data_IF_468175407266
#
_entry.id   IF_468175407266
#
_cell.length_a   1.000
_cell.length_b   1.000
_cell.length_c   1.000
_cell.angle_alpha   90.00
_cell.angle_beta   90.00
_cell.angle_gamma   90.00
#
_symmetry.space_group_name_H-M   'P 1'
#
loop_
_entity.id
_entity.type
_entity.pdbx_description
1 polymer ?
#
# COMPACT_ATOMS: atom_id res chain seq x y z
N UNK A 1 26.16 -8.88 49.88
CA UNK A 1 25.60 -9.27 47.99
C UNK A 1 25.95 -8.17 46.93
N UNK A 2 27.75 -8.22 46.16
CA UNK A 2 27.89 -7.61 45.24
C UNK A 2 26.98 -7.77 44.17
N UNK A 3 26.84 -6.75 43.56
CA UNK A 3 25.72 -7.35 42.14
C UNK A 3 26.86 -7.38 41.04
N UNK A 4 27.23 -8.42 40.76
CA UNK A 4 27.87 -9.12 39.60
C UNK A 4 27.15 -8.35 37.97
N UNK A 5 27.95 -7.19 37.36
CA UNK A 5 27.33 -6.86 35.76
C UNK A 5 27.96 -7.81 35.00
N UNK A 6 27.38 -8.33 34.02
CA UNK A 6 27.55 -9.14 33.24
C UNK A 6 26.58 -8.70 31.92
N UNK A 7 27.34 -8.49 30.62
CA UNK A 7 26.66 -8.34 29.38
C UNK A 7 26.15 -9.28 28.47
N UNK A 8 24.99 -8.80 28.24
CA UNK A 8 23.71 -9.76 27.55
C UNK A 8 24.20 -9.14 25.96
N UNK A 9 23.98 -10.45 24.98
CA UNK A 9 23.31 -10.01 23.62
C UNK A 9 22.29 -9.99 23.07
N UNK A 10 22.36 -8.20 22.77
CA UNK A 10 21.09 -8.12 22.26
C UNK A 10 20.89 -7.90 20.48
N UNK A 11 20.02 -8.34 20.08
CA UNK A 11 19.65 -8.69 18.64
C UNK A 11 20.20 -7.11 18.05
N UNK A 12 20.17 -6.85 17.15
CA UNK A 12 20.41 -5.29 16.35
C UNK A 12 18.71 -5.26 16.12
N UNK A 13 18.36 -3.55 16.26
CA UNK A 13 16.98 -3.14 15.93
C UNK A 13 16.47 -3.42 14.71
N UNK A 14 15.33 -4.00 14.01
CA UNK A 14 14.60 -3.91 12.52
C UNK A 14 13.89 -2.58 12.34
N UNK A 15 14.24 -2.38 11.38
CA UNK A 15 13.72 -1.20 10.73
C UNK A 15 12.04 -0.84 9.96
N UNK A 16 11.62 -2.27 10.42
CA UNK A 16 10.30 -2.61 10.02
C UNK A 16 9.58 -2.61 8.42
N UNK A 17 8.71 -2.74 8.01
CA UNK A 17 7.93 -2.49 6.83
C UNK A 17 8.18 -1.31 6.43
N UNK A 18 8.12 -1.17 5.43
CA UNK A 18 8.05 0.36 4.67
C UNK A 18 7.00 0.07 2.97
N UNK A 19 6.63 1.54 3.25
CA UNK A 19 5.49 1.49 1.95
C UNK A 19 6.61 1.92 0.50
N UNK A 20 6.44 1.04 -0.36
CA UNK A 20 7.33 1.60 -1.66
C UNK A 20 7.53 2.79 -2.72
N UNK A 21 6.21 3.11 -2.29
CA UNK A 21 5.66 4.44 -3.29
C UNK A 21 6.25 5.71 -2.18
N UNK A 22 6.00 5.72 -0.52
CA UNK A 22 5.95 7.07 0.00
C UNK A 22 7.18 6.86 1.01
N UNK A 23 7.50 5.28 0.67
CA UNK A 23 9.04 5.56 1.92
C UNK A 23 8.43 4.92 3.09
N UNK A 24 7.54 5.46 3.80
CA UNK A 24 7.10 5.43 5.22
C UNK A 24 6.95 4.51 5.90
N UNK A 25 6.75 4.47 7.01
CA UNK A 25 6.15 2.89 7.93
C UNK A 25 5.09 2.76 7.93
N UNK A 26 4.76 1.33 7.48
CA UNK A 26 2.99 0.83 7.92
C UNK A 26 2.89 0.58 8.90
N UNK A 27 1.75 1.69 9.09
CA UNK A 27 1.30 2.09 10.47
C UNK A 27 0.62 0.54 11.09
N UNK A 28 0.19 0.24 11.84
CA UNK A 28 0.08 -1.47 12.34
C UNK A 28 0.52 -2.03 12.37
N UNK A 29 1.82 -2.39 12.14
CA UNK A 29 2.68 -3.82 11.99
C UNK A 29 3.91 -3.03 12.69
N UNK A 30 4.10 -4.34 13.87
CA UNK A 30 4.88 -4.29 14.50
C UNK A 30 6.65 -4.33 13.71
N UNK A 31 7.92 -3.49 14.66
CA UNK A 31 8.58 -4.07 13.62
C UNK A 31 9.94 -4.59 14.24
N UNK A 32 10.28 -5.88 13.75
CA UNK A 32 10.04 -7.46 14.44
C UNK A 32 11.12 -7.52 12.98
N UNK A 33 12.38 -8.75 13.56
CA UNK A 33 13.26 -9.18 12.56
C UNK A 33 11.94 -10.63 11.97
N UNK A 34 13.22 -10.94 10.68
CA UNK A 34 11.52 -11.50 9.62
C UNK A 34 11.85 -13.04 10.57
N UNK A 35 12.80 -13.63 11.51
CA UNK A 35 12.65 -14.60 12.43
C UNK A 35 11.39 -14.87 13.75
N UNK A 36 11.15 -13.49 13.74
CA UNK A 36 9.98 -13.04 14.52
C UNK A 36 8.50 -12.99 14.15
N UNK A 37 8.47 -12.67 12.95
CA UNK A 37 7.31 -12.79 12.04
C UNK A 37 6.37 -13.44 11.58
N UNK A 38 7.43 -15.62 11.66
CA UNK A 38 6.84 -16.54 11.95
C UNK A 38 5.53 -16.81 12.61
N UNK A 39 4.75 -17.58 11.76
CA UNK A 39 3.44 -17.72 12.47
C UNK A 39 3.12 -18.29 13.77
N UNK A 40 4.30 -18.96 14.14
CA UNK A 40 4.39 -19.96 15.77
C UNK A 40 4.76 -18.51 16.72
N UNK A 41 5.52 -17.08 16.19
CA UNK A 41 5.67 -16.25 17.22
C UNK A 41 4.68 -15.22 17.13
N UNK A 42 4.07 -15.10 16.25
CA UNK A 42 3.14 -14.05 15.99
C UNK A 42 2.07 -14.36 15.06
N UNK A 43 0.96 -13.92 15.66
CA UNK A 43 -0.56 -14.05 15.18
C UNK A 43 -0.84 -12.95 13.79
N UNK A 44 -1.96 -13.61 13.14
CA UNK A 44 -2.16 -13.21 11.87
C UNK A 44 -2.48 -11.69 11.98
N UNK A 45 -3.62 -11.56 12.87
CA UNK A 45 -3.79 -9.78 13.33
C UNK A 45 -2.76 -8.55 13.40
N UNK A 46 -1.66 -9.45 14.08
CA UNK A 46 -0.49 -8.33 14.24
C UNK A 46 0.49 -8.11 13.52
N UNK A 47 0.32 -9.31 12.03
CA UNK A 47 1.35 -9.23 10.88
C UNK A 47 0.37 -8.35 9.34
N UNK A 48 -1.10 -8.48 9.49
CA UNK A 48 -1.73 -7.48 8.72
C UNK A 48 -2.94 -6.48 8.98
N UNK A 49 -2.87 -5.91 7.94
CA UNK A 49 -4.02 -4.41 8.68
C UNK A 49 -5.15 -4.92 7.33
N UNK A 50 -6.55 -4.68 8.53
CA UNK A 50 -7.64 -5.29 7.39
C UNK A 50 -7.80 -3.78 6.49
N UNK A 51 -7.39 -3.79 5.37
CA UNK A 51 -7.73 -2.97 3.87
C UNK A 51 -6.79 -3.25 3.27
N UNK A 52 -7.31 -3.01 1.38
CA UNK A 52 -6.54 -3.17 0.55
C UNK A 52 -5.31 -2.75 0.84
N UNK A 53 -4.03 -3.74 0.22
CA UNK A 53 -2.92 -3.63 0.09
C UNK A 53 -2.36 -3.44 1.46
N UNK A 54 -2.85 -3.64 2.58
CA UNK A 54 -2.62 -3.54 4.12
C UNK A 54 -1.28 -4.73 4.48
N UNK A 55 -0.55 -4.12 4.68
CA UNK A 55 0.89 -4.95 5.13
C UNK A 55 2.05 -4.52 4.05
N UNK A 56 1.47 -3.49 3.18
CA UNK A 56 2.52 -3.27 1.60
C UNK A 56 2.45 -1.95 1.76
N UNK A 57 1.35 -1.40 1.36
CA UNK A 57 1.39 0.32 1.16
C UNK A 57 0.88 0.49 2.42
N UNK A 58 1.08 2.08 2.40
CA UNK A 58 0.56 3.32 3.34
C UNK A 58 -0.99 4.06 2.91
N UNK A 59 -1.83 4.33 3.76
CA UNK A 59 -3.04 4.42 3.68
C UNK A 59 -2.82 5.63 2.61
N UNK A 60 -1.99 6.38 3.05
CA UNK A 60 -2.10 7.20 1.86
C UNK A 60 -2.36 6.84 0.11
N UNK A 61 -1.30 6.06 0.05
CA UNK A 61 -0.75 5.56 -1.11
C UNK A 61 -2.07 4.90 -1.59
N UNK A 62 -2.62 3.80 -1.15
CA UNK A 62 -3.65 3.13 -1.25
C UNK A 62 -4.90 3.83 -1.45
N UNK A 63 -5.26 5.12 -0.97
CA UNK A 63 -6.24 6.30 -1.47
C UNK A 63 -5.93 6.64 -2.77
N UNK A 64 -4.75 7.53 -2.63
CA UNK A 64 -4.45 7.52 -3.90
C UNK A 64 -4.65 6.89 -5.12
N UNK A 65 -4.06 5.57 -5.43
CA UNK A 65 -4.34 4.72 -6.51
C UNK A 65 -5.69 4.19 -6.48
N UNK A 66 -6.90 4.68 -5.67
CA UNK A 66 -8.18 4.30 -5.72
C UNK A 66 -8.76 5.82 -6.35
N UNK A 67 -8.59 6.76 -6.11
CA UNK A 67 -9.01 7.75 -6.81
C UNK A 67 -7.95 8.08 -8.39
N UNK A 68 -7.09 7.86 -8.37
CA UNK A 68 -6.12 7.74 -9.67
C UNK A 68 -6.61 6.49 -10.60
N UNK A 69 -7.56 5.09 -10.20
CA UNK A 69 -8.16 4.56 -10.98
C UNK A 69 -9.34 4.86 -11.62
N UNK A 70 -9.98 5.37 -10.19
CA UNK A 70 -11.25 5.73 -10.56
C UNK A 70 -11.30 7.14 -11.78
N UNK A 71 -10.69 7.92 -11.63
CA UNK A 71 -11.05 9.00 -12.31
C UNK A 71 -9.78 8.27 -13.95
N UNK A 72 -9.29 7.88 -14.09
CA UNK A 72 -8.65 7.32 -15.39
C UNK A 72 -9.97 6.27 -15.71
N UNK A 73 -10.36 5.75 -15.47
CA UNK A 73 -11.73 4.90 -15.88
C UNK A 73 -12.76 5.86 -16.09
N UNK A 74 -13.32 7.13 -15.25
CA UNK A 74 -14.34 8.09 -15.80
C UNK A 74 -13.63 9.22 -17.22
N UNK A 75 -12.23 8.98 -17.28
CA UNK A 75 -11.82 9.70 -18.73
C UNK A 75 -11.31 9.27 -19.48
N UNK A 76 -11.32 7.28 -19.18
CA UNK A 76 -12.03 6.97 -20.16
C UNK A 76 -13.14 6.77 -20.91
N UNK A 77 -14.10 7.09 -20.22
CA UNK A 77 -15.79 7.24 -20.78
C UNK A 77 -15.75 8.12 -21.16
N UNK A 78 -15.41 8.98 -20.86
CA UNK A 78 -15.46 10.45 -21.42
C UNK A 78 -14.36 10.46 -22.96
N UNK A 79 -13.68 9.76 -22.88
CA UNK A 79 -12.58 9.92 -24.26
C UNK A 79 -13.74 9.02 -25.22
N UNK A 80 -14.41 8.27 -25.29
CA UNK A 80 -14.90 6.89 -25.84
C UNK A 80 -16.15 7.46 -26.35
N UNK A 81 -16.86 8.46 -25.47
CA UNK A 81 -18.42 9.24 -25.94
C UNK A 81 -17.69 10.12 -26.99
N UNK A 82 -16.61 11.08 -26.23
CA UNK A 82 -16.50 12.02 -27.61
C UNK A 82 -16.26 11.78 -29.23
N UNK A 83 -15.06 10.86 -29.07
CA UNK A 83 -14.71 10.26 -30.05
C UNK A 83 -16.18 9.42 -31.15
N UNK A 84 -17.12 9.15 -30.14
CA UNK A 84 -18.76 8.34 -31.03
C UNK A 84 -18.75 10.15 -31.39
N UNK A 85 -19.74 10.97 -30.54
CA UNK A 85 -20.28 11.93 -31.42
C UNK A 85 -19.28 13.07 -32.18
N UNK A 86 -17.58 13.19 -32.27
CA UNK A 86 -17.43 13.42 -33.44
C UNK A 86 -17.37 12.71 -34.76
N UNK A 87 -17.25 11.09 -34.13
CA UNK A 87 -17.83 10.28 -35.66
C UNK A 87 -19.19 10.68 -36.01
N UNK A 88 -19.95 10.93 -35.29
CA UNK A 88 -21.43 11.28 -36.03
C UNK A 88 -21.53 12.53 -36.72
N UNK A 89 -21.07 13.48 -36.12
CA UNK A 89 -21.01 15.08 -36.80
C UNK A 89 -20.70 14.62 -37.90
N UNK A 90 -19.35 14.35 -38.42
CA UNK A 90 -18.70 14.42 -39.33
C UNK A 90 -19.26 13.42 -40.25
N UNK A 91 -20.42 12.40 -40.35
CA UNK A 91 -21.35 11.51 -40.88
C UNK A 91 -22.47 12.25 -41.48
N UNK A 92 -23.00 13.20 -40.60
CA UNK A 92 -24.00 13.84 -41.07
C UNK A 92 -23.62 15.20 -41.81
N UNK A 93 -22.04 15.68 -41.57
CA UNK A 93 -21.98 16.57 -42.53
C UNK A 93 -21.07 16.23 -43.90
N UNK A 94 -21.48 14.82 -44.49
CA UNK A 94 -20.61 13.85 -45.74
C UNK A 94 -22.13 13.46 -46.44
N UNK A 95 -23.66 13.97 -45.76
CA UNK A 95 -24.67 13.78 -46.38
C UNK A 95 -25.46 14.43 -46.65
#
# INVERSE_FOLDING_TARGET
MLRKLVYQTTKKRASGPKCPVTGKRIQGIPHLRPAEYKRSRLSRNRRTVNRAYGGVLSGAAVKERIIRAFLIEEQKIVKKVLKIQKAKEKQASKS
#
